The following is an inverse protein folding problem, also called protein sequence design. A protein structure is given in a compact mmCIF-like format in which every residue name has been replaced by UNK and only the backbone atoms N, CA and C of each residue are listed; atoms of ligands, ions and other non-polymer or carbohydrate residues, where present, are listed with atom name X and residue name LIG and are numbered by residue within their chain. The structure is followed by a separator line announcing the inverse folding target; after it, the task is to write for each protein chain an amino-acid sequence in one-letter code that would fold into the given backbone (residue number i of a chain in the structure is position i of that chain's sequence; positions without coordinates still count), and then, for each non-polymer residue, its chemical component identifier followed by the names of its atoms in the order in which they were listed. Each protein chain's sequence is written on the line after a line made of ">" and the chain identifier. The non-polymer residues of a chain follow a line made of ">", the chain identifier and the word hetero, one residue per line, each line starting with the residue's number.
data_IF_723856078904
#
_entry.id   IF_723856078904
#
_cell.length_a   1.000
_cell.length_b   1.000
_cell.length_c   1.000
_cell.angle_alpha   90.00
_cell.angle_beta   90.00
_cell.angle_gamma   90.00
#
_symmetry.space_group_name_H-M   'P 1'
#
loop_
_entity.id
_entity.type
_entity.pdbx_description
1 polymer ?
#
# COMPACT_ATOMS: atom_id res chain seq x y z
N UNK A 1 15.70 -10.62 20.41
CA UNK A 1 15.65 -10.86 19.10
C UNK A 1 16.28 -12.24 18.53
N UNK A 2 15.72 -13.38 17.62
CA UNK A 2 16.61 -14.61 16.98
C UNK A 2 17.52 -14.12 16.01
N UNK A 3 18.73 -14.37 15.67
CA UNK A 3 19.42 -14.20 14.85
C UNK A 3 18.82 -14.04 13.34
N UNK A 4 17.75 -14.99 12.98
CA UNK A 4 16.85 -15.61 12.21
C UNK A 4 15.74 -14.18 11.54
N UNK A 5 15.35 -13.91 12.86
CA UNK A 5 14.56 -12.47 12.61
C UNK A 5 14.59 -11.09 12.80
N UNK A 6 16.07 -11.26 12.45
CA UNK A 6 16.98 -9.90 12.46
C UNK A 6 17.54 -9.78 11.22
N UNK A 7 17.98 -10.93 10.31
CA UNK A 7 18.24 -11.33 9.31
C UNK A 7 16.81 -11.31 8.46
N UNK A 8 15.87 -11.70 8.22
CA UNK A 8 14.28 -11.14 8.12
C UNK A 8 13.78 -9.30 8.21
N UNK A 9 14.03 -9.08 9.01
CA UNK A 9 14.05 -7.92 9.57
C UNK A 9 15.02 -6.94 8.29
N UNK A 10 15.91 -6.99 8.33
CA UNK A 10 17.29 -6.65 7.48
C UNK A 10 16.57 -6.55 5.74
N UNK A 11 16.23 -8.16 5.17
CA UNK A 11 16.17 -8.23 4.07
C UNK A 11 14.55 -7.20 3.66
N UNK A 12 13.52 -7.50 4.81
CA UNK A 12 12.45 -6.49 4.33
C UNK A 12 12.71 -4.82 4.21
N UNK A 13 13.90 -4.48 5.38
CA UNK A 13 13.82 -3.13 5.32
C UNK A 13 14.95 -2.75 3.80
N UNK A 14 15.55 -3.68 3.54
CA UNK A 14 16.06 -3.40 2.01
C UNK A 14 16.01 -3.53 0.83
N UNK A 15 14.73 -4.09 0.99
CA UNK A 15 13.93 -4.15 -0.25
C UNK A 15 12.84 -3.06 -0.57
N UNK A 16 12.90 -2.61 0.81
CA UNK A 16 11.68 -1.83 0.90
C UNK A 16 12.87 -0.22 0.48
N UNK A 17 13.78 0.07 0.71
CA UNK A 17 14.97 0.90 0.21
C UNK A 17 15.33 0.94 -1.04
N UNK A 18 15.46 -0.73 -1.75
CA UNK A 18 15.31 -0.84 -3.57
C UNK A 18 14.56 -0.16 -3.87
N UNK A 19 12.87 -0.40 -3.50
CA UNK A 19 12.03 -0.26 -4.47
C UNK A 19 11.42 1.36 -4.46
N UNK A 20 12.02 1.77 -2.97
CA UNK A 20 11.67 3.29 -3.14
C UNK A 20 12.80 4.20 -3.76
N UNK A 21 13.78 3.40 -3.76
CA UNK A 21 14.84 4.25 -5.19
C UNK A 21 14.56 4.43 -6.41
N UNK A 22 14.17 2.78 -6.79
CA UNK A 22 13.42 2.88 -7.83
C UNK A 22 12.40 3.97 -8.11
N UNK A 23 11.30 4.03 -7.13
CA UNK A 23 9.97 4.81 -7.33
C UNK A 23 10.40 6.66 -7.51
N UNK A 24 11.98 6.90 -6.56
CA UNK A 24 12.16 8.27 -6.38
C UNK A 24 13.16 8.66 -8.17
N UNK A 25 13.97 7.30 -8.43
CA UNK A 25 14.10 8.07 -9.76
C UNK A 25 13.33 7.65 -10.77
N UNK A 26 12.27 7.02 -11.18
CA UNK A 26 11.78 7.38 -12.05
C UNK A 26 10.50 8.34 -11.83
N UNK A 27 9.86 8.87 -10.45
CA UNK A 27 8.90 9.60 -10.75
C UNK A 27 9.51 10.83 -10.14
N UNK A 28 10.56 11.32 -9.71
CA UNK A 28 10.81 12.05 -9.30
C UNK A 28 10.18 13.23 -8.19
N UNK A 29 9.48 13.91 -8.55
CA UNK A 29 8.61 15.40 -7.90
C UNK A 29 7.37 14.62 -8.49
N UNK A 30 6.79 13.88 -9.26
CA UNK A 30 5.62 13.90 -10.08
C UNK A 30 4.78 12.99 -8.88
N UNK A 31 4.62 13.35 -7.65
CA UNK A 31 3.74 12.13 -6.44
C UNK A 31 2.66 12.10 -6.80
N UNK A 32 1.57 12.43 -7.63
CA UNK A 32 0.20 12.06 -8.01
C UNK A 32 0.88 10.79 -9.15
N UNK A 33 1.22 10.56 -10.00
CA UNK A 33 1.51 9.56 -10.83
C UNK A 33 2.57 8.48 -9.64
N UNK A 34 3.49 8.62 -9.48
CA UNK A 34 4.27 7.96 -8.49
C UNK A 34 3.14 6.74 -7.70
N UNK A 35 1.88 7.85 -6.83
CA UNK A 35 0.89 7.38 -6.17
C UNK A 35 0.24 6.31 -6.68
N UNK A 36 -0.23 6.61 -7.92
CA UNK A 36 -1.08 5.37 -8.91
C UNK A 36 -0.37 3.97 -9.02
N UNK A 37 1.29 4.37 -9.63
CA UNK A 37 2.04 3.05 -9.26
C UNK A 37 2.28 1.94 -8.26
N UNK A 38 2.40 2.95 -6.92
CA UNK A 38 2.51 2.23 -5.66
C UNK A 38 0.79 1.78 -5.14
N UNK A 39 0.03 2.38 -5.37
CA UNK A 39 -1.35 1.98 -4.70
C UNK A 39 -1.48 0.47 -5.80
N UNK A 40 -1.33 0.78 -7.01
CA UNK A 40 -1.75 -0.35 -7.54
C UNK A 40 -0.54 -1.36 -7.49
N UNK A 41 0.34 -1.58 -6.61
CA UNK A 41 1.55 -2.43 -6.34
C UNK A 41 1.03 -3.10 -4.57
N UNK A 42 0.42 -1.78 -3.99
CA UNK A 42 0.21 -1.93 -2.57
C UNK A 42 -1.59 -2.35 -2.38
N UNK A 43 -2.38 -3.20 -3.10
CA UNK A 43 -3.47 -3.47 -2.84
C UNK A 43 -3.41 -5.04 -2.98
N UNK A 44 -1.79 -5.79 -3.62
CA UNK A 44 -2.00 -7.03 -3.80
C UNK A 44 -1.80 -7.98 -3.34
N UNK A 45 -0.95 -7.27 -1.81
CA UNK A 45 -0.39 -8.19 -0.59
C UNK A 45 -1.94 -8.26 0.29
N UNK A 46 -2.53 -7.85 0.28
CA UNK A 46 -3.64 -7.89 0.80
C UNK A 46 -4.56 -9.14 0.53
N UNK A 47 -4.69 -8.86 -1.18
CA UNK A 47 -5.89 -10.04 -1.58
C UNK A 47 -4.69 -11.27 -1.62
N UNK A 48 -3.38 -11.60 -1.86
CA UNK A 48 -2.83 -12.73 -1.64
C UNK A 48 -2.55 -13.21 -0.46
N UNK A 49 -2.69 -12.38 0.56
CA UNK A 49 -2.41 -12.71 1.81
C UNK A 49 -4.29 -13.50 2.38
N UNK A 50 -5.22 -12.86 1.76
CA UNK A 50 -6.53 -13.08 2.25
C UNK A 50 -7.24 -14.75 1.92
N UNK A 51 -6.72 -14.48 -0.14
CA UNK A 51 -6.84 -16.01 -0.51
C UNK A 51 -6.02 -17.06 0.23
N UNK A 52 -4.98 -16.83 0.56
CA UNK A 52 -3.85 -17.51 1.10
C UNK A 52 -4.17 -18.31 2.39
N UNK A 53 -4.53 -17.24 3.53
CA UNK A 53 -5.41 -17.41 4.38
C UNK A 53 -6.72 -18.55 4.45
N UNK A 54 -7.55 -18.20 3.37
CA UNK A 54 -8.91 -18.87 3.16
C UNK A 54 -8.66 -20.00 2.58
N UNK A 55 -7.62 -20.27 1.51
CA UNK A 55 -7.46 -21.75 1.60
C UNK A 55 -6.66 -22.29 2.64
N UNK A 56 -5.88 -21.87 3.65
CA UNK A 56 -5.30 -22.42 4.82
C UNK A 56 -6.32 -22.88 5.72
N UNK A 57 -7.59 -22.04 5.90
CA UNK A 57 -8.35 -22.58 6.77
C UNK A 57 -9.47 -23.51 6.47
N UNK A 58 -9.98 -23.78 5.31
CA UNK A 58 -10.40 -24.51 4.40
C UNK A 58 -9.74 -26.02 4.39
N UNK A 59 -8.18 -25.97 4.20
CA UNK A 59 -7.49 -27.62 4.13
C UNK A 59 -7.33 -27.41 5.57
N UNK A 60 -6.92 -26.98 7.03
CA UNK A 60 -7.39 -27.01 8.15
C UNK A 60 -8.38 -27.17 8.82
N UNK A 61 -9.75 -27.32 8.06
CA UNK A 61 -11.04 -27.04 8.28
C UNK A 61 -11.28 -26.44 9.70
N UNK A 62 -10.68 -25.53 9.60
CA UNK A 62 -10.70 -24.38 11.07
C UNK A 62 -11.84 -23.02 10.65
N UNK A 63 -12.51 -22.38 11.47
CA UNK A 63 -12.92 -21.17 11.43
C UNK A 63 -11.91 -20.01 12.28
N UNK A 64 -11.21 -19.79 12.40
CA UNK A 64 -10.70 -19.05 13.46
C UNK A 64 -9.29 -18.34 12.66
N UNK A 65 -9.66 -18.45 11.53
CA UNK A 65 -8.29 -17.62 10.27
C UNK A 65 -9.68 -16.38 9.74
N UNK A 66 -10.60 -16.05 9.94
CA UNK A 66 -11.75 -14.92 9.66
C UNK A 66 -11.72 -13.85 10.08
N UNK A 67 -10.66 -13.18 11.03
CA UNK A 67 -10.25 -12.53 10.98
C UNK A 67 -9.51 -11.77 10.26
N UNK A 68 -8.35 -12.22 10.61
CA UNK A 68 -6.77 -12.12 9.52
C UNK A 68 -7.55 -11.51 8.11
N UNK A 69 -8.55 -12.98 7.54
CA UNK A 69 -9.48 -12.88 6.39
C UNK A 69 -9.80 -11.49 5.40
N UNK A 70 -10.77 -11.36 7.05
CA UNK A 70 -11.14 -9.80 6.64
C UNK A 70 -10.54 -8.56 6.43
N UNK A 71 -9.53 -8.77 7.73
CA UNK A 71 -8.73 -7.52 7.77
C UNK A 71 -7.62 -7.09 6.21
N UNK A 72 -6.90 -8.28 5.96
CA UNK A 72 -6.48 -8.65 4.31
C UNK A 72 -6.85 -7.60 3.49
N UNK A 73 -8.45 -8.31 3.47
CA UNK A 73 -9.29 -8.28 1.92
C UNK A 73 -9.65 -6.98 2.22
N UNK A 74 -9.79 -6.18 3.82
CA UNK A 74 -10.20 -4.92 3.56
C UNK A 74 -9.19 -3.83 3.38
N UNK A 75 -8.07 -4.29 3.75
CA UNK A 75 -6.85 -3.26 3.28
C UNK A 75 -6.54 -3.09 1.84
N UNK A 76 -6.65 -4.75 1.17
CA UNK A 76 -6.70 -4.77 -0.60
C UNK A 76 -7.62 -3.86 -0.94
N UNK A 77 -9.19 -3.41 -0.61
CA UNK A 77 -10.07 -3.18 -1.05
C UNK A 77 -9.91 -1.61 -0.63
N UNK A 78 -9.02 -1.01 0.09
CA UNK A 78 -8.52 0.29 0.62
C UNK A 78 -7.40 0.85 -0.32
N UNK A 79 -6.66 0.00 -0.47
CA UNK A 79 -5.62 0.51 -1.63
C UNK A 79 -6.38 0.81 -3.00
N UNK A 80 -7.14 -0.29 -3.19
CA UNK A 80 -8.01 -0.26 -4.72
C UNK A 80 -8.83 1.29 -4.62
N UNK A 81 -8.83 1.54 -3.27
CA UNK A 81 -10.02 3.02 -3.69
C UNK A 81 -8.95 4.11 -3.79
N UNK A 82 -7.82 3.92 -2.58
CA UNK A 82 -6.51 5.13 -3.00
C UNK A 82 -5.92 5.02 -4.46
N UNK A 83 -5.68 3.76 -5.17
CA UNK A 83 -5.51 4.27 -6.43
C UNK A 83 -6.53 4.26 -7.76
N UNK A 84 -7.88 4.70 -7.49
CA UNK A 84 -9.10 5.33 -7.76
C UNK A 84 -9.08 6.67 -7.63
N UNK A 85 -8.63 7.27 -6.55
CA UNK A 85 -8.61 8.70 -6.38
C UNK A 85 -7.57 9.28 -6.85
N UNK A 86 -6.24 8.69 -7.13
CA UNK A 86 -5.40 9.43 -7.68
C UNK A 86 -5.29 8.96 -8.81
N UNK A 87 -5.48 7.96 -10.04
CA UNK A 87 -6.15 8.06 -10.84
C UNK A 87 -6.98 9.18 -11.49
N UNK A 88 -7.93 9.17 -10.84
CA UNK A 88 -8.95 10.88 -11.25
C UNK A 88 -8.01 12.30 -10.74
N UNK A 89 -7.33 12.34 -10.34
CA UNK A 89 -6.15 12.92 -10.02
C UNK A 89 -4.94 13.01 -10.77
N UNK A 90 -4.47 12.09 -10.97
CA UNK A 90 -3.23 12.10 -11.81
C UNK A 90 -3.23 12.18 -12.92
N UNK A 91 -4.12 11.47 -13.71
CA UNK A 91 -4.70 11.18 -14.77
C UNK A 91 -3.70 10.35 -15.90
N UNK A 92 -3.43 9.18 -15.36
CA UNK A 92 -1.82 8.54 -16.17
C UNK A 92 -2.21 8.03 -17.51
N UNK A 93 -1.31 8.34 -18.45
CA UNK A 93 -1.23 8.32 -19.63
C UNK A 93 -1.15 6.28 -20.08
N UNK A 94 -1.51 6.04 -21.28
CA UNK A 94 -1.36 4.70 -21.79
C UNK A 94 -0.13 3.97 -21.30
N UNK A 95 0.68 4.26 -21.24
CA UNK A 95 2.70 4.14 -20.84
C UNK A 95 2.60 3.59 -19.40
N UNK A 96 2.17 4.46 -18.49
CA UNK A 96 1.73 4.93 -17.24
C UNK A 96 0.29 3.37 -16.88
N UNK A 97 -0.29 3.40 -17.39
CA UNK A 97 -1.11 2.27 -17.54
C UNK A 97 -0.59 0.63 -17.36
N UNK A 98 0.37 0.60 -18.71
CA UNK A 98 1.15 -0.55 -18.74
C UNK A 98 1.91 -1.05 -17.55
N UNK A 99 2.74 -0.14 -17.51
CA UNK A 99 3.36 -0.45 -16.11
C UNK A 99 3.14 -0.66 -15.00
N UNK A 100 1.56 -0.31 -14.62
CA UNK A 100 0.87 -0.64 -13.55
C UNK A 100 0.53 -1.83 -13.60
N UNK A 101 -0.58 -2.24 -14.94
CA UNK A 101 -0.60 -3.87 -15.49
C UNK A 101 1.14 -4.73 -14.81
N UNK A 102 1.49 -4.20 -15.32
CA UNK A 102 2.99 -5.26 -15.07
C UNK A 102 3.60 -5.37 -13.92
N UNK A 103 3.59 -4.39 -13.44
CA UNK A 103 3.67 -4.43 -11.77
C UNK A 103 2.97 -4.71 -11.13
N UNK A 104 1.92 -4.76 -11.25
CA UNK A 104 0.40 -5.82 -10.28
C UNK A 104 1.25 -7.65 -10.48
N UNK A 105 1.09 -7.73 -12.03
CA UNK A 105 1.24 -9.13 -12.19
C UNK A 105 2.90 -9.71 -11.41
N UNK A 106 3.80 -8.71 -11.52
CA UNK A 106 4.96 -9.50 -11.14
C UNK A 106 5.53 -9.45 -9.67
N UNK A 107 4.63 -8.17 -9.11
CA UNK A 107 3.96 -8.06 -7.43
C UNK A 107 4.00 -9.08 -7.27
N UNK A 108 2.67 -9.61 -7.96
CA UNK A 108 1.84 -10.53 -7.39
C UNK A 108 2.61 -11.91 -7.45
N UNK A 109 3.13 -12.07 -8.41
CA UNK A 109 3.44 -13.50 -8.31
C UNK A 109 5.31 -13.37 -7.33
N UNK A 110 5.73 -12.28 -7.18
CA UNK A 110 6.63 -12.48 -6.20
C UNK A 110 6.56 -12.41 -4.73
N UNK A 111 5.42 -11.39 -4.34
CA UNK A 111 5.00 -11.56 -3.28
C UNK A 111 4.09 -12.87 -2.61
N UNK A 112 3.26 -13.68 -3.32
CA UNK A 112 2.93 -14.61 -3.27
C UNK A 112 3.08 -15.95 -2.93
N UNK A 113 5.03 -16.07 -4.02
CA UNK A 113 6.22 -16.77 -3.07
C UNK A 113 6.60 -16.18 -2.17
N UNK A 114 7.07 -15.20 -1.70
CA UNK A 114 7.37 -14.60 -0.32
C UNK A 114 6.15 -14.98 0.52
N UNK A 115 4.84 -14.64 0.73
CA UNK A 115 3.92 -15.09 1.73
C UNK A 115 3.81 -16.67 2.19
N UNK A 116 4.35 -17.40 0.94
CA UNK A 116 4.04 -18.83 0.73
C UNK A 116 5.36 -19.68 1.59
N UNK A 117 6.65 -19.20 1.74
CA UNK A 117 7.86 -19.55 2.25
C UNK A 117 8.72 -18.48 3.21
N UNK A 118 8.02 -17.62 3.02
CA UNK A 118 8.28 -16.71 4.21
C UNK A 118 7.29 -15.44 4.90
N UNK A 119 6.61 -16.16 5.39
CA UNK A 119 5.38 -15.37 5.66
C UNK A 119 5.61 -13.69 6.75
N UNK A 120 6.16 -14.29 7.49
CA UNK A 120 6.69 -13.51 8.80
C UNK A 120 7.40 -12.36 7.50
N UNK A 121 8.44 -12.68 6.98
CA UNK A 121 9.39 -11.43 5.92
C UNK A 121 8.17 -10.28 5.19
N UNK A 122 7.65 -11.23 4.59
CA UNK A 122 6.30 -10.39 3.47
C UNK A 122 5.55 -9.83 4.74
N UNK A 123 5.03 -10.06 5.83
CA UNK A 123 4.29 -8.76 6.45
C UNK A 123 5.12 -8.34 7.11
N UNK A 124 6.35 -8.33 7.30
CA UNK A 124 7.37 -7.07 7.82
C UNK A 124 7.84 -5.88 6.52
N UNK A 125 7.91 -7.03 5.28
CA UNK A 125 7.97 -6.12 3.97
C UNK A 125 7.53 -4.75 3.97
N UNK A 126 5.85 -5.40 3.78
CA UNK A 126 4.86 -4.59 3.59
C UNK A 126 4.46 -3.34 4.61
N UNK A 127 4.38 -4.08 6.04
CA UNK A 127 4.99 -2.78 6.33
C UNK A 127 5.86 -1.75 7.01
N UNK A 128 7.23 -2.00 6.43
CA UNK A 128 7.98 -1.29 5.87
C UNK A 128 7.63 -0.51 4.82
N UNK A 129 6.90 -0.97 3.84
CA UNK A 129 6.48 -0.31 2.55
C UNK A 129 5.28 0.87 3.31
N UNK A 130 4.45 0.53 3.81
CA UNK A 130 3.27 1.51 4.51
C UNK A 130 4.22 2.63 5.07
N UNK A 131 5.16 2.57 6.16
CA UNK A 131 6.05 3.15 6.55
C UNK A 131 6.33 4.61 5.50
N UNK A 132 7.07 4.01 4.21
CA UNK A 132 7.83 4.68 3.69
C UNK A 132 6.24 5.23 2.86
N UNK A 133 4.98 4.77 2.29
CA UNK A 133 4.14 5.50 2.01
C UNK A 133 3.71 6.94 2.65
N UNK A 134 3.66 6.70 4.31
CA UNK A 134 3.43 7.58 5.15
C UNK A 134 4.42 9.03 5.05
N UNK A 135 5.92 8.53 4.81
CA UNK A 135 6.57 9.42 4.86
C UNK A 135 6.40 10.09 3.55
N UNK A 136 6.08 9.54 2.47
CA UNK A 136 5.79 9.90 1.21
C UNK A 136 4.50 10.81 1.09
N UNK A 137 3.56 10.44 1.74
CA UNK A 137 2.37 10.76 1.76
C UNK A 137 2.35 12.21 2.44
N UNK A 138 3.35 12.29 3.80
CA UNK A 138 3.97 13.66 4.96
C UNK A 138 4.28 14.68 3.66
N UNK A 139 5.26 14.45 2.96
CA UNK A 139 6.43 15.12 1.88
C UNK A 139 5.57 15.45 0.71
N UNK A 140 4.42 14.71 0.23
CA UNK A 140 3.35 15.57 -0.75
C UNK A 140 2.48 16.52 0.06
N UNK A 141 1.84 16.02 1.13
CA UNK A 141 0.80 16.87 2.02
C UNK A 141 1.78 18.37 2.33
N UNK A 142 2.88 18.67 2.68
CA UNK A 142 3.66 19.55 2.95
C UNK A 142 4.01 20.41 1.74
N UNK A 143 4.46 19.80 0.26
CA UNK A 143 3.91 20.60 -0.77
C UNK A 143 2.81 21.32 -1.59
N UNK A 144 1.97 20.26 -0.66
CA UNK A 144 0.13 21.10 -1.28
C UNK A 144 0.45 22.09 -0.30
N UNK A 145 0.38 22.14 1.31
CA UNK A 145 0.44 23.11 1.94
C UNK A 145 1.59 24.87 1.95
N UNK A 146 2.82 24.34 1.21
CA UNK A 146 3.66 25.07 0.78
C UNK A 146 3.21 25.73 -0.72
N UNK A 147 2.03 25.16 -1.13
CA UNK A 147 1.63 25.69 -2.67
C UNK A 147 2.49 25.29 -4.04
N UNK A 148 3.48 25.01 -4.01
CA UNK A 148 4.55 23.93 -4.63
C UNK A 148 3.34 23.09 -5.65
N UNK A 149 2.41 22.29 -5.11
CA UNK A 149 1.53 21.94 -5.74
C UNK A 149 0.01 22.23 -5.37
N UNK A 150 -0.33 22.36 -6.62
CA UNK A 150 -1.69 23.20 -6.04
C UNK A 150 -3.08 22.04 -5.25
N UNK A 151 -3.81 22.98 -4.53
CA UNK A 151 -4.45 22.24 -3.55
C UNK A 151 -5.89 22.08 -4.64
N UNK A 152 -6.18 20.98 -5.29
CA UNK A 152 -6.94 20.81 -5.88
C UNK A 152 -8.63 20.34 -5.12
N UNK A 153 -9.72 20.77 -5.99
CA UNK A 153 -10.84 20.32 -5.19
C UNK A 153 -10.48 18.27 -5.14
N UNK A 154 -11.11 17.91 -4.41
CA UNK A 154 -11.16 16.24 -4.04
C UNK A 154 -11.82 15.45 -5.11
N UNK A 155 -11.66 14.17 -5.41
CA UNK A 155 -12.91 14.17 -6.08
C UNK A 155 -13.63 13.44 -5.48
N UNK A 156 -15.15 13.42 -6.19
CA UNK A 156 -16.20 12.97 -5.17
C UNK A 156 -16.45 11.69 -4.91
N UNK A 157 -15.44 10.57 -5.27
CA UNK A 157 -14.99 9.47 -4.66
C UNK A 157 -14.40 9.38 -3.97
N UNK A 158 -13.74 9.76 -3.25
CA UNK A 158 -12.77 10.48 -2.17
C UNK A 158 -13.58 11.20 -1.11
N UNK A 159 -14.08 12.57 -1.76
CA UNK A 159 -15.37 12.71 -0.77
C UNK A 159 -16.66 11.99 -0.15
N UNK A 160 -16.90 10.95 -1.37
CA UNK A 160 -18.23 9.99 -0.58
C UNK A 160 -17.07 8.72 -0.05
N UNK A 161 -16.43 8.41 -0.18
CA UNK A 161 -15.45 7.15 -0.02
C UNK A 161 -15.19 7.58 2.01
N UNK A 162 -14.65 9.21 2.19
CA UNK A 162 -14.09 8.58 3.50
C UNK A 162 -15.27 10.14 4.21
N UNK A 163 -16.70 10.66 3.61
CA UNK A 163 -17.39 11.25 4.20
C UNK A 163 -17.05 12.56 4.57
N UNK A 164 -16.51 13.14 3.49
CA UNK A 164 -15.44 14.55 3.40
C UNK A 164 -16.57 15.81 3.31
N UNK A 165 -16.17 17.02 3.94
CA UNK A 165 -17.20 18.18 3.21
C UNK A 165 -17.31 18.45 1.59
N UNK A 166 -18.35 18.74 0.99
CA UNK A 166 -18.70 19.15 -0.31
C UNK A 166 -17.58 19.96 -0.98
N UNK A 167 -16.75 20.76 0.16
CA UNK A 167 -15.49 21.51 -0.17
C UNK A 167 -14.15 20.87 -0.11
N UNK A 168 -14.14 19.78 0.50
CA UNK A 168 -12.99 19.36 0.48
C UNK A 168 -11.85 19.50 -0.50
N UNK A 169 -10.51 19.23 -0.02
CA UNK A 169 -9.61 19.64 -1.04
C UNK A 169 -8.10 17.97 -1.12
N UNK A 170 -6.98 18.52 -2.08
CA UNK A 170 -6.48 17.35 -2.47
C UNK A 170 -6.00 17.24 -0.98
N UNK A 171 -5.44 17.99 -0.13
CA UNK A 171 -5.00 17.91 1.11
C UNK A 171 -5.75 17.09 2.44
N UNK A 172 -6.82 17.78 2.02
CA UNK A 172 -7.83 16.34 3.15
C UNK A 172 -7.86 14.90 2.86
N UNK A 173 -8.04 14.49 1.14
CA UNK A 173 -7.44 13.20 0.57
C UNK A 173 -6.30 12.74 1.34
N UNK A 174 -4.88 13.69 0.98
CA UNK A 174 -3.89 13.39 1.19
C UNK A 174 -3.99 12.58 2.97
N UNK A 175 -4.74 13.71 3.62
CA UNK A 175 -4.55 13.16 4.88
C UNK A 175 -5.30 11.74 5.75
N UNK A 176 -6.26 11.55 4.78
CA UNK A 176 -7.01 9.70 5.32
C UNK A 176 -6.43 8.66 4.38
N UNK A 177 -5.54 9.35 3.47
CA UNK A 177 -5.13 7.91 3.05
C UNK A 177 -3.46 7.74 3.84
N UNK A 178 -2.91 8.87 4.02
CA UNK A 178 -1.94 8.98 5.05
C UNK A 178 -2.30 7.85 6.52
N UNK A 179 -2.98 8.05 6.81
CA UNK A 179 -3.78 8.19 7.94
C UNK A 179 -4.11 6.19 8.01
N UNK A 180 -4.73 6.26 6.42
CA UNK A 180 -4.96 4.28 6.28
C UNK A 180 -3.59 3.74 5.98
N UNK A 181 -2.28 4.14 5.46
CA UNK A 181 -1.40 4.07 5.24
C UNK A 181 -0.48 3.65 6.94
N UNK A 182 -0.62 4.42 7.86
CA UNK A 182 -0.26 4.33 9.56
C UNK A 182 -1.04 3.03 10.03
N UNK A 183 -2.23 2.62 9.44
CA UNK A 183 -3.25 1.63 10.10
C UNK A 183 -2.58 0.45 9.58
N UNK A 184 -2.63 0.34 7.62
CA UNK A 184 -1.64 -0.85 7.53
C UNK A 184 -0.28 -1.66 8.06
N UNK A 185 0.36 -0.52 7.78
CA UNK A 185 1.68 -0.48 8.46
C UNK A 185 1.51 -1.15 10.18
N UNK A 186 0.94 -0.47 10.91
CA UNK A 186 0.59 -0.94 12.75
C UNK A 186 0.33 -2.64 12.09
N UNK A 187 -0.64 -2.71 11.33
CA UNK A 187 -1.27 -4.33 11.12
C UNK A 187 -0.53 -4.99 10.33
N UNK A 188 0.11 -4.80 9.70
CA UNK A 188 1.53 -5.75 9.04
C UNK A 188 2.52 -5.92 9.87
N UNK A 189 3.54 -5.13 10.58
CA UNK A 189 4.11 -4.77 11.70
C UNK A 189 3.99 -6.24 13.17
N UNK A 190 2.44 -5.70 13.03
CA UNK A 190 1.51 -6.77 14.33
C UNK A 190 1.85 -8.13 13.77
N UNK A 191 1.55 -8.11 12.25
CA UNK A 191 1.45 -9.84 11.68
C UNK A 191 2.65 -10.57 11.96
N UNK A 192 4.07 -9.59 11.28
CA UNK A 192 5.23 -10.19 11.47
C UNK A 192 5.67 -10.26 12.81
N UNK A 193 5.13 -9.37 13.91
CA UNK A 193 5.86 -9.68 15.58
C UNK A 193 5.05 -11.21 15.80
N UNK A 194 4.27 -11.60 15.09
CA UNK A 194 3.59 -12.80 15.84
C UNK A 194 3.99 -14.26 15.41
N UNK A 195 4.39 -13.56 14.51
CA UNK A 195 4.97 -15.23 13.56
C UNK A 195 6.59 -15.00 13.76
#
# INVERSE_FOLDING_TARGET
>A
KNTTSLLSDAFAYSMTKFFRFIADSFFLKRYGHRAVVLETVAGVPGMVAGVWMHFKSLRKMKAGYGEQIREMLSEAENERMHLMFFIEIAKPNIIERLIVLSSQLLFGIFYLFMYTFFTRTAHRMIGCFEDEAVSSYTEYLKMVESGEVENTPAPHLAINYYKLGADAKLSDVIKCVRADEQHHSEINHSYANKL
#
